data_IF_907714951185
#
_entry.id   IF_907714951185
#
_cell.length_a   1.000
_cell.length_b   1.000
_cell.length_c   1.000
_cell.angle_alpha   90.00
_cell.angle_beta   90.00
_cell.angle_gamma   90.00
#
_symmetry.space_group_name_H-M   'P 1'
#
loop_
_entity.id
_entity.type
_entity.pdbx_description
1 polymer ?
#
# COMPACT_ATOMS: atom_id res chain seq x y z
N UNK A 1 -1.48 11.19 9.04
CA UNK A 1 -1.72 11.69 7.17
C UNK A 1 -0.63 13.12 6.91
N UNK A 2 -0.24 13.36 6.08
CA UNK A 2 0.41 14.07 5.27
C UNK A 2 -0.40 15.36 5.33
N UNK A 3 0.31 16.45 4.41
CA UNK A 3 -0.24 17.95 4.59
C UNK A 3 -0.99 17.63 3.25
N UNK A 4 -0.68 17.50 2.05
CA UNK A 4 -1.12 16.96 0.75
C UNK A 4 -2.41 16.04 0.92
N UNK A 5 -2.34 15.06 1.96
CA UNK A 5 -3.49 14.34 2.21
C UNK A 5 -4.94 14.80 2.89
N UNK A 6 -4.14 15.71 3.85
CA UNK A 6 -5.45 16.95 4.66
C UNK A 6 -6.11 17.77 3.30
N UNK A 7 -4.81 18.22 2.42
CA UNK A 7 -5.58 19.04 1.48
C UNK A 7 -6.13 18.49 0.53
N UNK A 8 -5.97 17.07 -0.09
CA UNK A 8 -6.87 16.19 -0.95
C UNK A 8 -8.20 15.98 0.14
N UNK A 9 -8.38 15.41 1.33
CA UNK A 9 -9.85 15.85 2.15
C UNK A 9 -10.42 16.81 2.00
N UNK A 10 -9.79 18.02 2.41
CA UNK A 10 -10.72 19.45 2.03
C UNK A 10 -10.70 20.01 0.64
N UNK A 11 -10.49 19.37 -0.44
CA UNK A 11 -11.03 19.45 -1.78
C UNK A 11 -11.98 18.51 -1.64
N UNK A 12 -12.16 17.18 -1.92
CA UNK A 12 -13.19 16.53 -1.50
C UNK A 12 -14.67 16.74 -0.89
N UNK A 13 -14.15 17.55 -0.21
CA UNK A 13 -15.37 18.21 0.61
C UNK A 13 -15.98 19.45 0.18
N UNK A 14 -14.63 20.25 -0.33
CA UNK A 14 -15.37 21.49 -1.67
C UNK A 14 -16.21 20.63 -2.70
N UNK A 15 -15.70 19.54 -3.14
CA UNK A 15 -16.53 18.82 -4.24
C UNK A 15 -17.94 18.14 -3.81
N UNK A 16 -18.37 18.66 -2.57
CA UNK A 16 -19.70 18.40 -2.55
C UNK A 16 -19.99 16.79 -2.01
N UNK A 17 -18.51 16.18 -1.35
CA UNK A 17 -19.11 14.80 -1.08
C UNK A 17 -18.80 14.77 0.69
N UNK A 18 -19.88 13.84 1.07
CA UNK A 18 -20.28 13.85 2.94
C UNK A 18 -18.60 12.62 2.49
N UNK A 19 -17.94 13.49 3.97
CA UNK A 19 -16.83 12.41 4.91
C UNK A 19 -17.14 11.78 6.07
N UNK A 20 -16.48 10.38 6.17
CA UNK A 20 -16.77 10.13 7.44
C UNK A 20 -14.82 9.76 7.51
N UNK A 21 -14.81 9.79 8.77
CA UNK A 21 -13.47 9.82 9.36
C UNK A 21 -13.00 8.52 10.14
N UNK A 22 -12.20 7.39 10.46
CA UNK A 22 -12.32 6.14 11.04
C UNK A 22 -10.49 6.48 11.59
N UNK A 23 -10.41 7.01 12.53
CA UNK A 23 -8.93 7.64 13.13
C UNK A 23 -8.59 6.05 13.68
N UNK A 24 -8.06 5.33 14.11
CA UNK A 24 -7.94 4.40 14.54
C UNK A 24 -6.83 5.21 16.02
N UNK A 25 -6.57 4.89 17.44
CA UNK A 25 -5.70 5.33 18.64
C UNK A 25 -4.32 5.19 17.67
N UNK A 26 -3.75 6.27 18.07
CA UNK A 26 -2.07 6.42 17.27
C UNK A 26 -1.41 5.05 17.98
N UNK A 27 -1.62 5.39 19.49
CA UNK A 27 -0.70 4.28 20.14
C UNK A 27 -0.86 3.03 20.04
N UNK A 28 -2.45 2.30 19.67
CA UNK A 28 -2.73 1.22 19.12
C UNK A 28 -2.17 1.26 17.45
N UNK A 29 -2.03 2.07 16.58
CA UNK A 29 -1.47 1.72 15.16
C UNK A 29 -0.58 1.77 15.34
N UNK A 30 0.74 2.71 16.59
CA UNK A 30 2.10 2.64 16.03
C UNK A 30 2.52 0.80 17.12
N UNK A 31 1.67 0.54 17.72
CA UNK A 31 1.87 -0.86 17.87
C UNK A 31 2.04 -2.11 17.09
N UNK A 32 0.81 -1.95 16.53
CA UNK A 32 0.36 -3.00 14.95
C UNK A 32 1.35 -2.71 13.78
N UNK A 33 1.84 -1.63 13.71
CA UNK A 33 2.37 -1.23 12.99
C UNK A 33 4.02 -1.85 12.89
N UNK A 34 4.54 -1.50 14.22
CA UNK A 34 5.79 -2.17 14.88
C UNK A 34 5.91 -3.94 14.62
N UNK A 35 4.44 -4.36 15.48
CA UNK A 35 4.34 -5.83 15.36
C UNK A 35 4.09 -6.27 13.80
N UNK A 36 3.31 -5.39 13.03
CA UNK A 36 3.45 -6.20 11.77
C UNK A 36 4.94 -6.00 11.00
N UNK A 37 5.31 -5.62 11.33
CA UNK A 37 7.20 -5.34 10.43
C UNK A 37 7.87 -6.17 11.36
N UNK A 38 8.36 -6.70 12.39
CA UNK A 38 8.19 -7.73 13.26
C UNK A 38 7.88 -9.29 12.27
N UNK A 39 6.64 -9.45 12.10
CA UNK A 39 5.61 -10.66 11.95
C UNK A 39 5.84 -10.64 10.65
N UNK A 40 6.08 -10.05 9.54
CA UNK A 40 5.31 -9.77 7.61
C UNK A 40 6.61 -9.15 7.20
N UNK A 41 7.26 -8.55 8.06
CA UNK A 41 8.76 -7.48 6.73
C UNK A 41 7.60 -6.45 6.09
N UNK A 42 6.23 -6.64 6.82
CA UNK A 42 5.46 -5.27 6.42
C UNK A 42 5.28 -4.09 7.34
N UNK A 43 5.25 -2.74 6.77
CA UNK A 43 5.12 -1.83 7.84
C UNK A 43 3.64 -1.61 8.36
N UNK A 44 2.76 -1.63 7.31
CA UNK A 44 1.79 -1.05 6.64
C UNK A 44 0.98 -1.69 7.19
N UNK A 45 0.74 -3.03 6.65
CA UNK A 45 -0.42 -4.76 6.91
C UNK A 45 -1.41 -3.68 8.69
N UNK A 46 -1.48 -3.36 9.27
CA UNK A 46 -2.54 -2.97 10.09
C UNK A 46 -3.14 -1.88 9.74
N UNK A 47 -2.70 -1.59 9.32
CA UNK A 47 -3.33 -0.15 8.45
C UNK A 47 -4.18 -0.11 6.93
N UNK A 48 -3.40 -1.19 6.08
CA UNK A 48 -4.20 -1.65 5.24
C UNK A 48 -5.49 -3.01 5.42
N UNK A 49 -5.13 -3.48 6.72
CA UNK A 49 -5.88 -4.07 6.82
C UNK A 49 -7.45 -3.48 7.69
N UNK A 50 -7.04 -2.14 8.63
CA UNK A 50 -8.12 -0.90 8.81
C UNK A 50 -9.04 -0.63 7.67
N UNK A 51 -7.93 -0.03 6.67
CA UNK A 51 -8.65 0.20 5.31
C UNK A 51 -9.60 -0.19 4.95
N UNK A 52 -9.53 -1.72 4.93
CA UNK A 52 -10.39 -2.21 3.57
C UNK A 52 -11.70 -2.75 4.52
N UNK A 53 -11.39 -2.74 5.91
CA UNK A 53 -12.34 -3.51 6.72
C UNK A 53 -13.44 -2.08 7.52
N UNK A 54 -12.76 -0.68 7.37
CA UNK A 54 -13.72 1.04 7.81
C UNK A 54 -14.96 0.53 6.77
N UNK A 55 -14.56 0.74 5.59
CA UNK A 55 -15.58 0.88 4.45
C UNK A 55 -16.60 -0.04 4.71
N UNK A 56 -16.47 -1.23 4.36
CA UNK A 56 -17.94 -2.18 4.36
C UNK A 56 -18.44 -2.27 5.97
N UNK A 57 -18.11 -1.79 7.17
CA UNK A 57 -18.10 -1.93 8.25
C UNK A 57 -19.36 -0.71 8.53
N UNK A 58 -18.31 0.56 7.77
CA UNK A 58 -19.46 1.49 7.68
C UNK A 58 -20.73 1.59 6.99
N UNK A 59 -20.47 0.80 6.14
CA UNK A 59 -21.92 0.64 4.89
C UNK A 59 -22.76 -0.25 5.59
N UNK A 60 -22.54 -1.35 6.68
CA UNK A 60 -23.26 -2.13 7.70
C UNK A 60 -24.57 -1.55 8.51
N UNK A 61 -23.09 -0.49 8.94
CA UNK A 61 -23.72 0.33 10.06
C UNK A 61 -24.44 1.66 9.95
N UNK A 62 -24.59 2.20 8.33
CA UNK A 62 -25.05 2.96 8.15
C UNK A 62 -26.66 2.81 7.02
N UNK A 63 -26.34 1.27 6.44
CA UNK A 63 -27.53 0.41 5.94
C UNK A 63 -27.22 1.10 4.19
N UNK A 64 -26.23 1.41 3.89
CA UNK A 64 -25.84 1.38 2.68
C UNK A 64 -25.53 0.13 2.36
N UNK A 65 -26.07 -0.04 0.73
CA UNK A 65 -25.86 -1.45 0.44
C UNK A 65 -25.19 -1.75 -0.76
N UNK A 66 -24.50 -0.52 -1.49
CA UNK A 66 -23.73 -0.44 -2.33
C UNK A 66 -22.42 0.72 -2.17
N UNK A 67 -21.03 0.14 -2.57
CA UNK A 67 -19.38 0.21 -2.62
C UNK A 67 -19.23 0.04 -3.85
N UNK A 68 -18.40 1.43 -4.26
CA UNK A 68 -17.56 1.32 -5.21
C UNK A 68 -16.47 1.35 -4.94
N UNK A 69 -15.06 0.46 -5.22
CA UNK A 69 -13.86 0.44 -5.17
C UNK A 69 -12.96 1.35 -6.15
N UNK A 70 -12.20 1.57 -5.87
CA UNK A 70 -11.21 2.40 -6.83
C UNK A 70 -10.26 1.31 -7.30
N UNK A 71 -9.57 0.83 -6.14
CA UNK A 71 -8.41 -0.47 -6.54
C UNK A 71 -9.35 -1.80 -6.81
N UNK A 72 -8.58 -2.44 -7.95
CA UNK A 72 -9.19 -3.43 -7.90
C UNK A 72 -7.77 -4.48 -8.05
N UNK A 73 -7.20 -5.06 -6.72
CA UNK A 73 -6.34 -6.09 -6.59
C UNK A 73 -5.61 -7.54 -7.14
N UNK A 74 -6.91 -7.99 -7.95
CA UNK A 74 -6.35 -8.81 -8.86
C UNK A 74 -5.90 -8.40 -10.05
N UNK A 75 -6.00 -7.36 -10.45
CA UNK A 75 -5.34 -6.53 -11.84
C UNK A 75 -4.19 -5.70 -11.56
N UNK A 76 -4.07 -5.33 -10.49
CA UNK A 76 -3.18 -4.17 -9.86
C UNK A 76 -2.08 -5.17 -9.48
N UNK A 77 -2.33 -6.46 -8.27
CA UNK A 77 -1.09 -6.92 -7.71
C UNK A 77 -1.27 -7.93 -8.04
N UNK A 78 -2.01 -8.98 -9.33
CA UNK A 78 -2.38 -9.92 -9.03
C UNK A 78 -2.74 -11.12 -8.05
N UNK A 79 -3.45 -10.73 -7.08
CA UNK A 79 -3.84 -11.50 -5.84
C UNK A 79 -5.58 -12.22 -6.85
N UNK A 80 -5.52 -13.46 -6.69
CA UNK A 80 -6.40 -13.87 -7.65
C UNK A 80 -7.32 -14.33 -6.55
N UNK A 81 -7.33 -14.37 -4.99
CA UNK A 81 -7.90 -14.99 -4.16
C UNK A 81 -9.51 -13.64 -4.46
N UNK A 82 -8.72 -12.21 -5.00
CA UNK A 82 -9.90 -11.61 -4.61
C UNK A 82 -10.79 -11.15 -6.55
N UNK A 83 -10.28 -12.36 -7.06
CA UNK A 83 -11.64 -12.30 -8.59
C UNK A 83 -13.05 -12.57 -8.28
N UNK A 84 -14.06 -11.87 -8.64
CA UNK A 84 -15.42 -12.21 -8.37
C UNK A 84 -15.96 -13.15 -10.18
N UNK A 85 -17.33 -13.08 -9.83
CA UNK A 85 -17.95 -13.83 -10.69
C UNK A 85 -17.55 -13.06 -12.13
N UNK A 86 -17.66 -11.27 -12.25
CA UNK A 86 -17.28 -10.81 -13.69
C UNK A 86 -16.20 -9.53 -12.72
N UNK A 87 -15.66 -8.96 -13.99
CA UNK A 87 -14.47 -7.83 -13.92
C UNK A 87 -15.17 -6.38 -12.71
N UNK A 88 -16.43 -6.70 -12.51
CA UNK A 88 -16.99 -5.94 -11.83
C UNK A 88 -17.05 -6.45 -10.50
N UNK A 89 -17.40 -7.35 -9.97
CA UNK A 89 -17.26 -8.37 -8.56
C UNK A 89 -16.24 -7.81 -7.80
N UNK A 90 -16.81 -7.11 -6.74
CA UNK A 90 -15.49 -6.87 -5.66
C UNK A 90 -16.32 -7.46 -4.52
N UNK A 91 -17.13 -8.30 -4.19
CA UNK A 91 -17.48 -9.02 -2.98
C UNK A 91 -16.57 -10.29 -2.12
N UNK A 92 -15.41 -10.46 -3.10
CA UNK A 92 -14.33 -11.18 -2.60
C UNK A 92 -12.93 -10.32 -2.07
N UNK A 93 -13.04 -9.33 -2.18
CA UNK A 93 -12.05 -8.52 -1.46
C UNK A 93 -12.02 -8.97 0.18
N UNK A 94 -13.02 -9.72 0.60
CA UNK A 94 -12.62 -10.36 2.17
C UNK A 94 -11.29 -10.93 1.82
N UNK A 95 -10.99 -11.88 0.83
CA UNK A 95 -9.81 -12.72 0.69
C UNK A 95 -8.54 -12.19 0.51
N UNK A 96 -8.58 -10.69 0.02
CA UNK A 96 -7.28 -10.40 -0.03
C UNK A 96 -5.91 -11.19 1.04
N UNK A 97 -4.97 -11.06 0.34
CA UNK A 97 -3.97 -11.19 1.22
C UNK A 97 -3.80 -10.68 2.20
N UNK A 98 -3.89 -9.36 1.99
CA UNK A 98 -2.89 -8.39 3.27
C UNK A 98 -3.94 -9.20 4.44
N UNK A 99 -5.73 -9.47 4.35
CA UNK A 99 -6.34 -9.20 5.16
C UNK A 99 -6.22 -10.88 5.66
N UNK A 100 -5.91 -11.95 5.37
CA UNK A 100 -5.83 -13.66 5.28
C UNK A 100 -4.39 -14.26 6.03
N UNK A 101 -3.60 -13.68 5.27
CA UNK A 101 -1.99 -14.28 5.77
C UNK A 101 -1.90 -13.64 6.73
N UNK A 102 -1.28 -15.08 7.59
CA UNK A 102 -0.93 -14.84 8.93
C UNK A 102 -2.17 -15.19 9.73
N UNK A 103 -3.18 -15.36 9.78
CA UNK A 103 -4.49 -14.98 10.69
C UNK A 103 -4.55 -13.18 11.39
N UNK A 104 -5.31 -13.22 12.31
CA UNK A 104 -6.10 -12.25 12.80
C UNK A 104 -5.24 -12.68 14.54
N UNK A 105 -4.66 -13.14 15.02
CA UNK A 105 -4.30 -13.48 16.32
C UNK A 105 -3.61 -12.52 17.04
N UNK A 106 -2.63 -12.30 16.20
CA UNK A 106 -1.72 -11.15 16.62
C UNK A 106 -1.73 -9.93 16.98
N UNK A 107 -2.93 -9.75 16.27
CA UNK A 107 -3.83 -7.72 16.64
C UNK A 107 -4.21 -7.93 18.08
N UNK A 108 -4.84 -9.14 18.77
CA UNK A 108 -5.43 -9.52 19.85
C UNK A 108 -3.82 -9.67 21.10
N UNK A 109 -2.82 -10.68 20.59
CA UNK A 109 -2.08 -10.56 20.87
C UNK A 109 -1.08 -9.27 21.13
N UNK A 110 -1.10 -8.36 20.09
CA UNK A 110 -0.32 -6.91 20.21
C UNK A 110 -1.22 -6.25 21.40
N UNK A 111 -2.19 -5.70 20.98
CA UNK A 111 -3.01 -4.85 22.10
C UNK A 111 -3.56 -5.38 23.22
N UNK A 112 -3.46 -6.71 23.53
CA UNK A 112 -3.66 -7.24 24.99
C UNK A 112 -5.05 -7.04 25.19
N UNK A 113 -5.98 -6.98 24.53
CA UNK A 113 -7.75 -6.52 24.82
C UNK A 113 -7.71 -5.64 25.20
N UNK A 114 -6.89 -4.39 25.14
CA UNK A 114 -7.14 -3.52 25.66
C UNK A 114 -8.00 -2.22 24.89
N UNK A 115 -8.14 -2.48 24.06
CA UNK A 115 -8.28 -1.81 22.62
C UNK A 115 -9.50 -2.26 21.44
N UNK A 116 -9.99 -1.56 20.97
CA UNK A 116 -11.00 -1.71 20.16
C UNK A 116 -10.55 -2.45 18.41
N UNK A 117 -10.43 -3.69 18.76
CA UNK A 117 -9.74 -4.61 17.17
C UNK A 117 -10.73 -5.33 16.22
N UNK A 118 -11.70 -4.32 16.06
CA UNK A 118 -12.78 -4.38 15.26
C UNK A 118 -12.40 -3.35 13.98
N UNK A 119 -11.49 -2.25 13.98
CA UNK A 119 -11.02 -1.09 13.24
C UNK A 119 -10.22 -2.32 12.29
N UNK A 120 -9.66 -3.27 12.53
CA UNK A 120 -8.79 -4.14 12.13
C UNK A 120 -9.42 -5.32 10.93
N UNK A 121 -10.32 -5.93 11.18
CA UNK A 121 -11.32 -7.10 11.76
C UNK A 121 -11.78 -6.58 10.24
N UNK A 122 -11.91 -7.15 9.29
CA UNK A 122 -12.97 -7.27 8.13
C UNK A 122 -14.25 -7.84 8.42
N UNK A 123 -15.77 -7.07 8.39
CA UNK A 123 -16.65 -7.86 8.80
C UNK A 123 -17.09 -9.11 8.07
N UNK A 124 -17.80 -10.16 9.03
CA UNK A 124 -18.19 -11.36 8.68
C UNK A 124 -19.27 -11.72 7.32
N UNK A 125 -19.11 -12.83 6.67
CA UNK A 125 -19.71 -12.77 5.47
C UNK A 125 -21.31 -12.53 5.55
N UNK A 126 -22.02 -13.42 6.93
CA UNK A 126 -23.30 -13.04 6.84
C UNK A 126 -23.83 -11.89 7.14
N UNK A 127 -22.90 -11.14 7.65
CA UNK A 127 -23.61 -9.50 7.57
C UNK A 127 -23.84 -8.73 6.41
N UNK A 128 -22.89 -9.15 5.40
CA UNK A 128 -23.40 -8.36 4.04
C UNK A 128 -24.56 -9.07 3.16
N UNK A 129 -24.38 -10.71 3.54
CA UNK A 129 -26.34 -11.01 3.14
C UNK A 129 -27.40 -10.71 3.66
N UNK A 130 -26.97 -10.69 4.70
CA UNK A 130 -28.10 -9.94 5.76
C UNK A 130 -28.54 -8.10 5.34
N UNK A 131 -27.42 -7.93 4.63
CA UNK A 131 -27.57 -6.09 4.55
C UNK A 131 -27.50 -6.09 2.78
N UNK A 132 -27.81 -7.08 2.32
CA UNK A 132 -27.56 -6.73 0.79
C UNK A 132 -25.82 -6.04 0.37
N UNK A 133 -25.33 -5.76 1.00
CA UNK A 133 -24.40 -5.46 0.48
C UNK A 133 -23.65 -5.75 -0.29
N UNK A 134 -23.12 -4.98 -1.61
CA UNK A 134 -22.15 -5.44 -2.58
C UNK A 134 -21.14 -4.46 -3.08
N UNK A 135 -19.91 -4.98 -3.31
CA UNK A 135 -18.89 -4.75 -3.18
C UNK A 135 -18.74 -4.19 -4.94
N UNK A 136 -18.25 -2.56 -5.90
CA UNK A 136 -17.93 -3.09 -7.47
C UNK A 136 -16.96 -2.10 -7.61
N UNK A 137 -16.00 -2.92 -8.09
CA UNK A 137 -14.86 -2.24 -9.04
C UNK A 137 -14.97 -1.08 -10.20
N UNK A 138 -14.29 -0.14 -9.40
CA UNK A 138 -14.17 0.91 -10.83
C UNK A 138 -14.12 0.68 -12.13
N UNK A 139 -12.37 0.16 -12.00
CA UNK A 139 -11.82 0.40 -13.48
C UNK A 139 -12.23 -0.08 -14.16
N UNK A 140 -12.95 -1.33 -14.18
CA UNK A 140 -13.31 -2.42 -15.95
C UNK A 140 -14.33 -0.98 -16.15
N UNK A 141 -15.04 -0.05 -15.69
CA UNK A 141 -15.83 0.79 -16.28
C UNK A 141 -15.03 1.54 -17.67
N UNK A 142 -13.89 1.92 -17.78
CA UNK A 142 -13.02 2.40 -18.16
C UNK A 142 -11.94 1.51 -19.18
N UNK A 143 -12.27 2.08 -20.77
CA UNK A 143 -11.24 1.00 -21.48
C UNK A 143 -9.81 1.31 -21.54
N UNK A 144 -9.03 2.50 -21.25
CA UNK A 144 -8.30 2.88 -21.29
C UNK A 144 -7.85 3.64 -19.92
N UNK A 145 -7.76 2.57 -19.16
CA UNK A 145 -7.18 2.83 -17.34
C UNK A 145 -6.01 2.67 -17.17
N UNK A 146 -5.30 3.73 -17.25
CA UNK A 146 -3.87 4.07 -16.65
C UNK A 146 -3.53 5.04 -15.22
N UNK A 147 -2.58 4.43 -14.53
CA UNK A 147 -2.32 5.61 -13.29
C UNK A 147 -1.71 6.85 -13.75
N UNK A 148 -1.30 6.74 -14.47
CA UNK A 148 -1.08 7.96 -15.36
C UNK A 148 -2.16 9.00 -15.71
N UNK A 149 -2.81 8.62 -16.56
CA UNK A 149 -3.99 9.01 -16.84
C UNK A 149 -4.88 9.73 -15.78
N UNK A 150 -5.45 8.96 -15.09
CA UNK A 150 -6.27 8.73 -13.69
C UNK A 150 -5.56 10.01 -13.21
N UNK A 151 -4.59 10.05 -12.83
CA UNK A 151 -3.78 11.10 -11.88
C UNK A 151 -3.92 12.60 -12.78
N UNK A 152 -3.18 12.27 -13.69
CA UNK A 152 -3.52 14.05 -14.37
C UNK A 152 -4.76 14.36 -14.63
N UNK A 153 -6.46 13.11 -14.73
CA UNK A 153 -7.49 14.05 -14.55
C UNK A 153 -7.63 14.48 -13.42
N UNK A 154 -7.41 13.60 -12.44
CA UNK A 154 -7.69 14.04 -10.85
C UNK A 154 -7.01 15.01 -10.56
N UNK A 155 -5.58 15.10 -11.05
CA UNK A 155 -5.47 16.59 -10.65
C UNK A 155 -5.83 17.85 -11.46
N UNK A 156 -6.54 17.58 -12.38
CA UNK A 156 -7.14 18.82 -13.26
C UNK A 156 -8.57 18.96 -12.11
N UNK A 157 -8.87 18.23 -11.74
CA UNK A 157 -10.63 18.10 -10.96
C UNK A 157 -10.22 18.56 -9.70
N UNK A 158 -8.63 18.95 -9.21
CA UNK A 158 -8.25 19.01 -7.48
C UNK A 158 -7.45 18.58 -6.74
N UNK A 159 -6.83 17.50 -7.59
CA UNK A 159 -6.19 16.80 -6.75
C UNK A 159 -4.96 17.34 -6.38
N UNK A 160 -4.18 17.43 -5.38
CA UNK A 160 -2.66 18.08 -5.03
C UNK A 160 -1.94 16.51 -5.72
N UNK A 161 -0.95 16.71 -5.74
CA UNK A 161 0.54 15.87 -6.37
C UNK A 161 1.57 16.61 -5.17
N UNK A 162 2.23 15.06 -4.98
CA UNK A 162 3.42 15.15 -4.27
C UNK A 162 4.64 16.34 -5.54
N UNK A 163 4.92 17.26 -5.08
CA UNK A 163 6.22 18.24 -6.15
C UNK A 163 7.17 17.41 -5.96
N UNK A 164 7.52 16.42 -7.17
CA UNK A 164 8.85 16.11 -7.54
C UNK A 164 9.76 15.18 -6.50
N UNK A 165 9.61 14.56 -5.43
CA UNK A 165 9.84 13.54 -4.91
C UNK A 165 10.28 12.01 -5.08
N UNK A 166 10.62 12.18 -6.70
CA UNK A 166 11.30 10.64 -6.90
C UNK A 166 12.36 10.22 -6.28
N UNK A 167 13.47 10.89 -5.75
CA UNK A 167 14.64 10.55 -5.25
C UNK A 167 14.52 10.74 -3.88
N UNK A 168 13.23 10.84 -2.89
CA UNK A 168 12.80 10.83 -1.35
C UNK A 168 12.03 9.15 -1.49
N UNK A 169 11.46 9.31 -2.45
CA UNK A 169 10.20 8.09 -2.34
C UNK A 169 10.58 6.64 -3.32
N UNK A 170 10.86 7.21 -4.30
CA UNK A 170 11.07 6.27 -5.46
C UNK A 170 9.70 6.15 -6.05
N UNK A 171 9.03 6.82 -6.02
CA UNK A 171 7.39 6.98 -7.09
C UNK A 171 7.35 7.80 -7.66
N UNK A 172 7.54 7.43 -9.26
CA UNK A 172 7.64 8.05 -10.36
C UNK A 172 6.44 8.95 -11.09
N UNK A 173 5.37 8.52 -10.60
CA UNK A 173 4.23 9.23 -10.57
C UNK A 173 3.90 10.81 -9.87
N UNK A 174 4.59 10.66 -8.31
CA UNK A 174 3.87 11.45 -7.27
C UNK A 174 2.64 11.77 -7.29
N UNK A 175 1.72 10.69 -7.25
CA UNK A 175 0.59 10.31 -7.14
C UNK A 175 0.15 9.74 -6.55
N UNK A 176 0.94 8.48 -6.30
CA UNK A 176 0.67 7.31 -5.16
C UNK A 176 1.11 7.93 -3.56
N UNK A 177 -0.45 7.43 -2.96
CA UNK A 177 0.16 7.16 -1.45
C UNK A 177 0.20 8.77 -1.11
N UNK A 178 -0.71 9.44 -1.25
CA UNK A 178 -0.67 11.03 -1.01
C UNK A 178 -0.69 11.52 0.46
N UNK A 179 -1.38 10.41 1.18
CA UNK A 179 -2.03 10.72 2.23
C UNK A 179 -1.18 10.57 3.78
N UNK A 180 0.23 9.27 2.92
CA UNK A 180 0.82 8.59 4.11
C UNK A 180 2.17 8.14 3.93
N UNK A 181 3.22 8.26 4.42
CA UNK A 181 4.87 8.01 4.14
C UNK A 181 5.14 6.96 4.16
N UNK A 182 4.87 5.75 5.25
CA UNK A 182 5.74 4.66 5.82
C UNK A 182 4.76 3.35 4.76
N UNK A 183 4.10 3.73 3.61
CA UNK A 183 4.30 2.67 2.57
C UNK A 183 5.72 2.85 1.49
N UNK A 184 6.23 4.10 1.46
CA UNK A 184 7.68 4.00 0.72
C UNK A 184 8.60 2.93 0.98
N UNK A 185 8.54 2.92 2.74
CA UNK A 185 9.02 1.92 3.76
C UNK A 185 8.73 0.25 2.90
N UNK A 186 7.32 0.14 2.85
CA UNK A 186 7.19 -1.17 2.28
C UNK A 186 7.44 -0.85 0.65
N UNK A 187 7.56 -0.20 0.01
CA UNK A 187 7.83 -0.28 -1.28
C UNK A 187 9.36 -0.37 -1.40
N UNK A 188 10.02 0.03 -0.52
CA UNK A 188 11.88 -0.33 -0.01
C UNK A 188 11.92 -1.98 -0.06
N UNK A 189 10.90 -1.83 1.12
CA UNK A 189 11.12 -3.91 2.03
C UNK A 189 10.94 -4.66 0.65
N UNK A 190 9.72 -4.51 -0.39
CA UNK A 190 9.39 -5.12 -1.69
C UNK A 190 10.50 -5.69 -2.35
N UNK A 191 11.61 -4.17 -2.58
CA UNK A 191 12.33 -4.50 -3.20
C UNK A 191 13.53 -5.48 -2.68
N UNK A 192 14.22 -5.20 -1.52
CA UNK A 192 14.70 -5.98 -0.63
C UNK A 192 14.16 -7.56 -0.51
N UNK A 193 12.81 -7.54 -0.62
CA UNK A 193 12.26 -9.21 -0.53
C UNK A 193 12.77 -9.69 -2.41
N UNK A 194 12.72 -8.90 -2.78
CA UNK A 194 12.25 -9.81 -4.08
C UNK A 194 13.16 -9.52 -5.03
N UNK A 195 14.28 -8.08 -5.03
CA UNK A 195 14.45 -7.87 -6.19
C UNK A 195 14.18 -6.51 -7.32
N UNK A 196 12.92 -6.19 -6.87
CA UNK A 196 11.96 -4.94 -8.01
C UNK A 196 11.35 -4.63 -6.73
N UNK A 197 10.94 -3.61 -7.07
CA UNK A 197 10.04 -2.48 -6.45
C UNK A 197 9.31 -1.59 -7.16
N UNK A 198 8.20 -0.25 -6.46
CA UNK A 198 7.54 0.37 -7.34
C UNK A 198 7.99 1.10 -8.69
N UNK A 199 9.71 1.17 -8.39
CA UNK A 199 9.69 2.05 -9.82
C UNK A 199 9.31 1.17 -11.14
N UNK A 200 10.04 -0.30 -10.90
CA UNK A 200 9.91 -1.41 -11.75
C UNK A 200 8.73 -1.45 -12.26
N UNK A 201 7.37 -1.82 -11.19
CA UNK A 201 6.11 -2.09 -11.55
C UNK A 201 5.81 -0.64 -12.49
N UNK A 202 6.12 0.77 -12.01
CA UNK A 202 5.52 1.92 -12.94
C UNK A 202 6.17 1.81 -14.58
N UNK A 203 7.65 1.04 -14.56
CA UNK A 203 8.29 1.28 -15.68
C UNK A 203 8.05 0.26 -16.84
N UNK A 204 7.49 -1.48 -16.15
CA UNK A 204 7.29 -2.41 -16.94
C UNK A 204 5.71 -1.74 -17.33
N UNK A 205 5.02 -0.87 -16.92
CA UNK A 205 3.33 -0.79 -17.19
C UNK A 205 3.95 0.77 -18.96
N UNK A 206 4.66 1.41 -18.62
CA UNK A 206 5.73 2.12 -19.33
C UNK A 206 6.04 1.46 -20.73
N UNK A 207 6.75 0.72 -20.45
CA UNK A 207 7.18 0.00 -21.71
C UNK A 207 6.05 -0.93 -22.73
N UNK A 208 5.33 -1.85 -21.62
CA UNK A 208 4.51 -2.43 -21.96
C UNK A 208 3.24 -1.51 -23.38
N UNK A 209 3.11 0.14 -22.83
CA UNK A 209 2.50 1.00 -23.23
C UNK A 209 3.03 1.36 -24.71
N UNK A 210 4.40 1.38 -24.61
CA UNK A 210 5.36 1.80 -25.44
C UNK A 210 5.78 2.95 -25.14
N UNK A 211 5.42 3.70 -24.26
CA UNK A 211 5.73 5.36 -23.84
C UNK A 211 7.30 5.64 -23.46
N UNK A 212 8.10 4.31 -22.91
CA UNK A 212 9.22 4.35 -23.37
C UNK A 212 10.02 3.27 -23.16
N UNK A 213 11.19 3.20 -24.01
CA UNK A 213 11.96 1.84 -24.43
C UNK A 213 12.89 1.14 -23.01
N UNK A 214 13.45 0.00 -23.31
CA UNK A 214 13.65 -1.02 -22.66
C UNK A 214 15.04 -0.40 -21.69
N UNK A 215 15.76 0.39 -22.19
CA UNK A 215 16.83 0.54 -22.12
C UNK A 215 16.88 1.93 -21.18
N UNK A 216 15.58 2.56 -21.71
CA UNK A 216 15.25 4.24 -20.68
C UNK A 216 14.80 3.54 -19.37
N UNK A 217 13.95 2.88 -19.49
CA UNK A 217 13.62 1.72 -18.30
C UNK A 217 14.72 1.03 -17.27
N UNK A 218 15.47 0.32 -17.79
CA UNK A 218 16.85 0.35 -17.10
C UNK A 218 17.65 1.54 -16.30
N UNK A 219 17.60 2.44 -16.69
CA UNK A 219 17.88 3.53 -16.09
C UNK A 219 17.50 4.08 -15.54
N UNK A 220 16.04 4.54 -15.30
CA UNK A 220 15.19 4.73 -14.71
C UNK A 220 14.77 3.81 -12.91
N UNK A 221 14.91 2.62 -13.09
CA UNK A 221 14.42 1.48 -12.46
C UNK A 221 16.36 1.29 -11.57
N UNK A 222 17.06 1.41 -11.93
CA UNK A 222 18.65 1.83 -11.71
C UNK A 222 18.55 2.73 -10.24
N UNK A 223 18.24 3.81 -10.71
CA UNK A 223 18.17 5.02 -9.93
C UNK A 223 17.17 5.25 -9.09
N UNK A 224 15.90 4.41 -9.29
CA UNK A 224 15.24 5.10 -7.99
C UNK A 224 14.08 3.34 -7.52
N UNK A 225 14.78 2.19 -8.19
CA UNK A 225 14.02 1.25 -7.51
C UNK A 225 14.39 0.81 -6.34
N UNK A 226 13.88 0.55 -4.83
CA UNK A 226 14.43 0.88 -3.45
C UNK A 226 14.58 1.70 -2.67
N UNK A 227 14.50 2.83 -3.50
CA UNK A 227 14.59 4.53 -2.75
C UNK A 227 13.57 4.56 -2.33
N UNK A 228 13.97 4.77 -0.55
CA UNK A 228 13.42 5.52 0.30
C UNK A 228 14.19 6.44 1.46
N UNK A 229 13.95 7.41 1.66
CA UNK A 229 15.04 8.37 2.26
C UNK A 229 15.14 8.24 3.68
N UNK A 230 16.08 8.22 4.33
CA UNK A 230 16.38 8.00 5.74
C UNK A 230 15.59 8.82 6.15
N UNK A 231 14.87 10.05 5.87
CA UNK A 231 14.28 10.82 6.72
C UNK A 231 12.73 10.21 6.99
N UNK A 232 12.48 9.52 5.85
CA UNK A 232 10.76 8.41 6.25
C UNK A 232 11.08 7.45 7.19
N UNK A 233 12.36 6.82 7.07
CA UNK A 233 12.74 5.98 8.47
C UNK A 233 12.80 6.24 9.61
N UNK A 234 13.64 7.27 9.76
CA UNK A 234 13.59 7.94 10.98
C UNK A 234 12.17 8.07 11.66
N UNK A 235 11.13 8.97 10.86
CA UNK A 235 9.97 9.29 11.10
C UNK A 235 9.28 8.01 11.67
N UNK A 236 9.33 6.74 10.68
CA UNK A 236 8.63 5.83 11.09
C UNK A 236 9.35 5.19 12.44
N UNK A 237 11.03 4.99 12.53
CA UNK A 237 11.12 4.44 14.02
C UNK A 237 11.08 5.15 15.24
N UNK A 238 11.14 6.80 15.05
CA UNK A 238 10.38 7.43 15.92
C UNK A 238 8.47 7.05 16.66
N UNK A 239 7.75 7.31 15.20
CA UNK A 239 6.21 6.76 15.36
C UNK A 239 6.23 5.12 16.38
N UNK A 240 6.91 4.65 15.74
CA UNK A 240 7.11 3.36 16.81
C UNK A 240 8.06 3.00 17.89
N UNK A 241 8.77 4.20 17.99
CA UNK A 241 9.93 3.75 19.28
C UNK A 241 10.71 3.23 19.05
N UNK A 242 11.57 2.77 18.15
CA UNK A 242 12.64 1.92 17.80
C UNK A 242 13.88 3.46 17.42
N UNK A 243 14.70 2.65 17.44
CA UNK A 243 15.94 3.29 17.09
C UNK A 243 16.10 2.64 15.57
N UNK A 244 16.98 3.34 14.59
CA UNK A 244 17.01 3.27 13.35
C UNK A 244 18.38 1.82 13.07
N UNK A 245 18.94 1.35 13.83
CA UNK A 245 19.80 0.61 14.28
C UNK A 245 18.91 -0.76 13.98
N UNK A 246 18.00 -0.67 14.67
CA UNK A 246 16.70 -1.76 15.14
C UNK A 246 16.03 -2.02 14.04
N UNK A 247 15.43 -0.84 13.81
CA UNK A 247 14.92 -1.19 12.46
C UNK A 247 15.61 -1.91 11.69
N UNK A 248 16.85 -1.61 11.03
CA UNK A 248 17.27 -2.20 9.97
C UNK A 248 17.96 -3.73 10.46
N UNK A 249 17.70 -3.78 11.76
CA UNK A 249 17.85 -5.47 12.16
C UNK A 249 16.55 -6.28 12.09
N UNK A 250 15.54 -5.60 12.38
CA UNK A 250 13.85 -6.11 11.57
C UNK A 250 14.04 -6.30 10.27
N UNK A 251 14.45 -5.13 9.40
CA UNK A 251 14.27 -5.20 7.92
C UNK A 251 15.16 -6.22 7.33
N UNK A 252 16.62 -6.47 8.33
CA UNK A 252 17.27 -7.47 7.38
C UNK A 252 17.13 -8.65 7.50
N UNK A 253 16.50 -9.53 8.74
CA UNK A 253 15.73 -10.63 8.48
C UNK A 253 14.48 -10.60 7.41
N UNK A 254 13.94 -9.80 6.40
CA UNK A 254 13.29 -10.26 5.19
C UNK A 254 14.05 -9.66 4.08
N UNK A 255 15.22 -9.55 3.80
CA UNK A 255 16.13 -9.76 2.89
C UNK A 255 16.16 -10.65 2.10
N UNK A 256 16.25 -10.94 0.82
CA UNK A 256 16.61 -12.15 -0.27
C UNK A 256 18.05 -11.81 -0.44
N UNK A 257 18.97 -13.20 0.53
CA UNK A 257 20.40 -12.60 0.70
C UNK A 257 21.05 -13.34 -0.49
N UNK A 258 19.92 -14.29 -1.82
CA UNK A 258 20.95 -14.14 -3.11
C UNK A 258 21.30 -12.95 -3.76
N UNK A 259 20.83 -11.97 -3.48
CA UNK A 259 20.65 -11.09 -4.42
C UNK A 259 21.52 -9.82 -3.30
N UNK A 260 21.26 -9.96 -2.05
CA UNK A 260 21.58 -8.39 -1.53
C UNK A 260 22.83 -8.91 -0.44
N UNK A 261 23.80 -8.21 -0.25
CA UNK A 261 24.71 -8.40 1.35
C UNK A 261 23.92 -7.39 1.79
N UNK A 262 24.30 -8.21 3.55
CA UNK A 262 23.59 -7.50 4.18
C UNK A 262 24.40 -7.59 5.18
N UNK A 263 24.66 -6.28 6.03
CA UNK A 263 25.37 -5.99 7.53
C UNK A 263 24.52 -5.51 8.23
N UNK A 264 24.85 -6.36 9.45
CA UNK A 264 24.31 -5.72 10.96
C UNK A 264 23.78 -4.47 11.05
N UNK A 265 22.22 -4.15 11.07
CA UNK A 265 21.97 -2.70 11.72
C UNK A 265 21.93 -1.53 10.57
N UNK A 266 22.69 -2.21 9.36
CA UNK A 266 22.49 -1.01 7.65
C UNK A 266 21.54 -1.41 6.93
N UNK A 267 21.64 -0.86 5.80
CA UNK A 267 20.82 -0.93 4.63
C UNK A 267 21.65 -1.85 3.57
N UNK A 268 20.94 -2.59 3.07
CA UNK A 268 21.45 -4.13 2.32
C UNK A 268 22.25 -3.42 1.03
N UNK A 269 23.03 -3.75 0.50
CA UNK A 269 23.61 -3.50 -0.34
C UNK A 269 23.72 -3.98 -1.48
N UNK A 270 22.93 -3.96 -2.95
CA UNK A 270 22.63 -5.08 -4.29
C UNK A 270 23.80 -5.39 -4.63
N UNK A 271 23.10 -6.97 -5.41
CA UNK A 271 24.56 -7.71 -5.92
C UNK A 271 24.27 -7.73 -7.41
N UNK A 272 22.96 -7.47 -7.51
CA UNK A 272 22.84 -7.77 -9.56
C UNK A 272 22.83 -6.59 -10.12
N UNK A 273 22.95 -6.06 -11.46
CA UNK A 273 22.95 -5.22 -12.40
C UNK A 273 21.72 -5.12 -12.47
N UNK A 274 20.95 -3.75 -12.61
CA UNK A 274 19.29 -3.72 -13.57
C UNK A 274 19.54 -4.23 -15.01
N UNK A 275 18.71 -4.89 -15.51
CA UNK A 275 18.41 -5.15 -16.84
C UNK A 275 19.56 -6.57 -17.35
N UNK A 276 20.20 -6.95 -16.19
CA UNK A 276 21.09 -8.09 -16.74
C UNK A 276 20.25 -9.31 -16.40
N UNK A 277 20.58 -10.12 -17.63
CA UNK A 277 19.90 -11.51 -17.22
C UNK A 277 20.74 -12.93 -16.54
N UNK A 278 20.76 -13.12 -15.80
CA UNK A 278 21.78 -13.86 -14.77
C UNK A 278 21.22 -15.59 -15.23
N UNK A 279 20.14 -15.98 -15.91
CA UNK A 279 19.98 -17.19 -16.68
C UNK A 279 19.33 -17.54 -15.15
N UNK A 280 17.75 -18.30 -14.91
CA UNK A 280 17.69 -18.99 -13.97
C UNK A 280 17.54 -20.53 -14.37
#
# INVERSE_FOLDING_TARGET
>A
MTEVGANNLSNLIKMGFDMITATPAPKSAAKLALESFKLFGNVCKSTEMSLFSTVPRLAIELGVNTIFWGENPALQVGDAAVEGFDEFDGNNLRKLNTLTAGGTEWINSALKHDYLVEHYLYPEEILFDKKDINIFYLGPAWDDWSNDDNSTYAALEGLTLRPGEENITGDLSNASMLDEEFTNINMMLKYYKFGFGRATDTVNEKIRSQHITREQGIEIVERYDGVCDDSIIQSYSKYVDITETEFWNIANKWVNKNIFTIKKGQRPIRKFTVGTDYGC
#
